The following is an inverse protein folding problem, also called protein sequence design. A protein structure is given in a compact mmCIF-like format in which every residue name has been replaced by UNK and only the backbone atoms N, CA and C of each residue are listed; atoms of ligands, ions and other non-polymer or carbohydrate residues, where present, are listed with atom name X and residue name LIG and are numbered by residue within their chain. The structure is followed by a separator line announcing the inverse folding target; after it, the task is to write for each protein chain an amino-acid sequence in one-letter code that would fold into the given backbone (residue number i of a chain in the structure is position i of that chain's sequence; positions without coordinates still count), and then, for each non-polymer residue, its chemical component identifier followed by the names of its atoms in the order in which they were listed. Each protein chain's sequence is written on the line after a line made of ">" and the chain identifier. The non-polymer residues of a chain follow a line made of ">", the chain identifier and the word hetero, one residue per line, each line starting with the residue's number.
data_IF_775244453610
#
_entry.id   IF_775244453610
#
_cell.length_a   1.000
_cell.length_b   1.000
_cell.length_c   1.000
_cell.angle_alpha   90.00
_cell.angle_beta   90.00
_cell.angle_gamma   90.00
#
_symmetry.space_group_name_H-M   'P 1'
#
loop_
_entity.id
_entity.type
_entity.pdbx_description
1 polymer ?
#
# COMPACT_ATOMS: atom_id res chain seq x y z
N UNK A 1 -6.59 -3.47 58.25
CA UNK A 1 -5.31 -5.02 57.58
C UNK A 1 -5.71 -4.80 56.60
N UNK A 2 -4.48 -5.18 55.55
CA UNK A 2 -4.61 -5.58 54.54
C UNK A 2 -3.86 -6.39 53.98
N UNK A 3 -4.85 -7.31 53.40
CA UNK A 3 -4.81 -7.99 52.72
C UNK A 3 -3.38 -8.70 51.78
N UNK A 4 -2.46 -9.54 52.48
CA UNK A 4 -1.18 -9.30 51.19
C UNK A 4 -1.42 -10.51 50.06
N UNK A 5 -1.68 -9.96 48.77
CA UNK A 5 -2.40 -10.99 47.65
C UNK A 5 -1.28 -11.88 47.80
N UNK A 6 -2.00 -13.05 48.11
CA UNK A 6 -0.71 -14.23 47.85
C UNK A 6 -0.11 -14.65 46.27
N UNK A 7 0.94 -14.97 46.19
CA UNK A 7 1.40 -15.04 44.78
C UNK A 7 1.02 -16.61 44.22
N UNK A 8 0.39 -16.13 43.08
CA UNK A 8 -0.29 -17.35 42.74
C UNK A 8 0.47 -18.86 42.51
N UNK A 9 -0.68 -19.57 42.99
CA UNK A 9 0.76 -21.12 42.77
C UNK A 9 1.56 -21.24 41.16
N UNK A 10 1.74 -22.66 41.57
CA UNK A 10 2.99 -22.63 40.50
C UNK A 10 2.09 -23.24 39.27
N UNK A 11 0.63 -24.28 39.62
CA UNK A 11 0.13 -24.85 38.32
C UNK A 11 -0.24 -23.39 37.50
N UNK A 12 -1.23 -22.08 38.12
CA UNK A 12 -1.79 -21.16 38.02
C UNK A 12 -0.40 -20.38 37.39
N UNK A 13 0.76 -20.13 37.21
CA UNK A 13 1.46 -19.37 36.59
C UNK A 13 2.16 -20.50 35.05
N UNK A 14 2.03 -21.21 35.38
CA UNK A 14 1.90 -22.36 34.24
C UNK A 14 1.17 -22.30 33.70
N UNK A 15 -0.27 -22.35 33.51
CA UNK A 15 -1.60 -21.89 32.74
C UNK A 15 -1.39 -20.56 32.23
N UNK A 16 -1.20 -19.54 32.89
CA UNK A 16 -1.09 -18.68 32.23
C UNK A 16 -0.25 -18.11 31.54
N UNK A 17 1.11 -19.00 31.82
CA UNK A 17 2.60 -18.62 30.72
C UNK A 17 1.77 -19.85 29.27
N UNK A 18 1.39 -20.81 29.56
CA UNK A 18 1.03 -21.89 28.53
C UNK A 18 -0.30 -20.72 27.03
N UNK A 19 -1.11 -20.26 28.07
CA UNK A 19 -2.17 -19.29 27.56
C UNK A 19 -1.36 -17.89 26.44
N UNK A 20 -0.57 -17.44 27.68
CA UNK A 20 0.05 -16.31 26.77
C UNK A 20 0.98 -16.80 25.10
N UNK A 21 1.39 -18.18 25.51
CA UNK A 21 2.29 -18.66 24.87
C UNK A 21 1.42 -19.24 23.70
N UNK A 22 0.59 -19.72 23.77
CA UNK A 22 -0.77 -20.02 22.42
C UNK A 22 -1.11 -18.76 21.96
N UNK A 23 -1.53 -17.82 23.04
CA UNK A 23 -2.09 -16.53 21.87
C UNK A 23 -0.41 -15.65 21.29
N UNK A 24 0.62 -15.92 21.75
CA UNK A 24 1.68 -15.51 21.04
C UNK A 24 1.70 -16.26 19.54
N UNK A 25 1.46 -17.39 19.53
CA UNK A 25 1.29 -17.79 18.49
C UNK A 25 0.46 -17.78 17.59
N UNK A 26 -0.54 -18.24 17.90
CA UNK A 26 -1.98 -17.67 17.50
C UNK A 26 -1.56 -15.95 16.94
N UNK A 27 -1.10 -14.47 17.06
CA UNK A 27 -0.78 -13.46 16.55
C UNK A 27 0.42 -14.07 15.78
N UNK A 28 1.18 -14.28 15.78
CA UNK A 28 2.56 -14.96 14.89
C UNK A 28 1.99 -15.30 13.31
N UNK A 29 1.16 -16.22 13.62
CA UNK A 29 0.41 -16.99 12.66
C UNK A 29 -0.58 -15.89 11.72
N UNK A 30 -1.43 -15.43 12.36
CA UNK A 30 -2.11 -14.19 12.04
C UNK A 30 -1.19 -12.93 11.15
N UNK A 31 0.11 -12.76 12.23
CA UNK A 31 0.79 -11.75 10.98
C UNK A 31 1.51 -12.77 10.15
N UNK A 32 1.84 -13.41 9.98
CA UNK A 32 2.38 -14.37 8.92
C UNK A 32 1.15 -14.01 7.83
N UNK A 33 -0.25 -14.64 8.25
CA UNK A 33 -1.36 -15.06 6.90
C UNK A 33 -1.37 -13.58 6.66
N UNK A 34 -1.36 -12.76 7.16
CA UNK A 34 -1.55 -11.54 6.89
C UNK A 34 -0.45 -10.70 5.81
N UNK A 35 0.86 -10.34 6.35
CA UNK A 35 2.30 -10.15 5.39
C UNK A 35 1.84 -11.04 4.26
N UNK A 36 1.82 -12.28 4.00
CA UNK A 36 2.31 -13.05 3.14
C UNK A 36 0.74 -13.41 2.30
N UNK A 37 -0.68 -13.25 2.54
CA UNK A 37 -1.53 -13.34 1.79
C UNK A 37 -1.66 -12.65 0.52
N UNK A 38 -2.19 -13.18 -0.31
CA UNK A 38 -2.25 -12.72 -1.68
C UNK A 38 -3.20 -11.16 -1.38
N UNK A 39 -2.75 -10.14 -2.61
CA UNK A 39 -3.41 -8.62 -2.14
C UNK A 39 -4.92 -8.75 -2.02
N UNK A 40 -5.84 -8.11 -1.55
CA UNK A 40 -6.84 -7.78 -1.77
C UNK A 40 -7.56 -6.88 -2.67
N UNK A 41 -7.79 -7.56 -4.04
CA UNK A 41 -8.40 -6.31 -4.84
C UNK A 41 -9.57 -5.13 -4.62
N UNK A 42 -9.61 -4.25 -4.12
CA UNK A 42 -10.80 -3.53 -3.77
C UNK A 42 -11.32 -2.65 -5.67
N UNK A 43 -12.61 -2.56 -5.45
CA UNK A 43 -13.29 -2.05 -6.95
C UNK A 43 -14.23 -1.16 -6.17
N UNK A 44 -13.89 0.22 -7.01
CA UNK A 44 -14.75 1.71 -6.36
C UNK A 44 -15.23 2.25 -7.92
N UNK A 45 -16.19 3.14 -7.72
CA UNK A 45 -16.76 3.86 -9.02
C UNK A 45 -16.63 5.30 -8.56
N UNK A 46 -15.60 6.32 -9.43
CA UNK A 46 -15.70 7.55 -9.39
C UNK A 46 -16.22 8.18 -10.24
N UNK A 47 -16.89 9.47 -10.28
CA UNK A 47 -17.34 9.58 -11.07
C UNK A 47 -16.58 11.53 -11.48
N UNK A 48 -16.15 11.89 -12.20
CA UNK A 48 -15.63 12.93 -12.94
C UNK A 48 -16.49 13.77 -14.09
N UNK A 49 -15.92 15.50 -13.73
CA UNK A 49 -16.92 16.28 -14.80
C UNK A 49 -15.76 16.10 -16.19
N UNK A 50 -14.59 15.88 -16.02
CA UNK A 50 -14.05 16.17 -17.48
C UNK A 50 -13.63 14.90 -18.24
N UNK A 51 -14.77 13.90 -18.04
CA UNK A 51 -14.61 12.47 -18.44
C UNK A 51 -15.68 12.57 -19.64
N UNK A 52 -15.93 12.58 -20.85
CA UNK A 52 -16.91 12.76 -21.40
C UNK A 52 -17.93 11.48 -20.59
N UNK A 53 -19.46 11.89 -20.84
CA UNK A 53 -20.48 11.30 -20.54
C UNK A 53 -20.33 9.59 -21.02
N UNK A 54 -20.65 8.38 -20.52
CA UNK A 54 -20.59 7.17 -21.40
C UNK A 54 -19.49 6.84 -21.27
N UNK A 55 -18.45 7.34 -21.26
CA UNK A 55 -16.90 6.67 -21.03
C UNK A 55 -16.76 6.61 -19.26
N UNK A 56 -15.77 5.67 -19.66
CA UNK A 56 -14.67 5.11 -18.55
C UNK A 56 -13.52 4.58 -18.24
N UNK A 57 -12.82 4.91 -17.45
CA UNK A 57 -11.48 4.44 -17.50
C UNK A 57 -11.31 3.39 -16.27
N UNK A 58 -10.66 2.33 -16.46
CA UNK A 58 -10.00 1.77 -15.01
C UNK A 58 -8.72 1.86 -14.90
N UNK A 59 -8.51 2.28 -13.89
CA UNK A 59 -7.18 3.09 -12.94
C UNK A 59 -6.77 1.72 -12.31
N UNK A 60 -6.22 0.91 -12.34
CA UNK A 60 -5.75 0.32 -10.95
C UNK A 60 -4.38 0.66 -10.20
N UNK A 61 -4.39 1.32 -8.83
CA UNK A 61 -3.74 1.34 -7.74
C UNK A 61 -2.93 0.60 -7.19
N UNK A 62 -1.83 0.19 -7.19
CA UNK A 62 -0.61 -0.27 -6.51
C UNK A 62 0.10 1.28 -5.38
N UNK A 63 0.66 0.51 -4.73
CA UNK A 63 1.62 1.39 -3.47
C UNK A 63 2.51 0.54 -2.46
N UNK A 64 3.29 1.31 -2.07
CA UNK A 64 4.67 0.99 -0.92
C UNK A 64 4.60 -0.84 -1.88
N UNK A 65 5.30 -1.01 -2.50
CA UNK A 65 5.55 -2.16 -2.84
C UNK A 65 6.84 -2.88 -2.19
N UNK A 66 7.96 -2.01 -2.09
CA UNK A 66 8.70 -1.95 -0.86
C UNK A 66 9.47 -3.64 -1.46
N UNK A 67 9.88 -3.52 -2.28
CA UNK A 67 10.72 -4.92 -3.06
C UNK A 67 12.09 -5.23 -2.10
N UNK A 68 11.85 -6.03 -1.11
CA UNK A 68 13.09 -6.54 -0.49
C UNK A 68 12.85 -7.78 0.41
N UNK A 69 13.56 -8.50 0.10
CA UNK A 69 13.32 -10.21 1.04
C UNK A 69 12.81 -10.02 3.00
N UNK A 70 12.03 -10.93 3.53
CA UNK A 70 11.72 -12.19 3.03
C UNK A 70 10.34 -11.62 2.63
N UNK A 71 9.86 -10.69 2.79
CA UNK A 71 8.30 -10.46 2.25
C UNK A 71 7.52 -10.02 1.09
N UNK A 72 8.80 -9.22 0.59
CA UNK A 72 8.55 -8.58 -1.15
C UNK A 72 9.65 -9.15 -1.76
N UNK A 73 9.79 -10.48 -2.10
CA UNK A 73 10.83 -10.44 -3.32
C UNK A 73 10.07 -10.68 -4.65
N UNK A 74 11.17 -10.31 -5.50
CA UNK A 74 10.78 -9.88 -7.24
C UNK A 74 9.47 -11.13 -7.66
N UNK A 75 9.85 -12.08 -7.15
CA UNK A 75 8.85 -13.24 -7.91
C UNK A 75 7.28 -13.42 -7.18
N UNK A 76 7.47 -12.55 -6.02
CA UNK A 76 6.25 -12.35 -5.74
C UNK A 76 5.42 -10.91 -6.08
N UNK A 77 6.08 -10.04 -6.29
CA UNK A 77 6.05 -9.07 -7.10
C UNK A 77 5.40 -9.57 -9.16
N UNK A 78 6.13 -10.29 -9.50
CA UNK A 78 5.62 -11.28 -10.62
C UNK A 78 4.07 -11.59 -10.47
N UNK A 79 3.71 -12.81 -9.39
CA UNK A 79 2.59 -12.97 -9.26
C UNK A 79 1.51 -11.75 -8.94
N UNK A 80 1.93 -11.00 -8.28
CA UNK A 80 1.04 -9.69 -8.00
C UNK A 80 0.93 -8.79 -9.42
N UNK A 81 1.94 -8.81 -10.05
CA UNK A 81 1.59 -8.07 -11.67
C UNK A 81 0.84 -9.32 -12.44
N UNK A 82 1.04 -10.18 -12.34
CA UNK A 82 0.30 -11.17 -13.40
C UNK A 82 -1.49 -11.09 -12.71
N UNK A 83 -1.76 -10.66 -11.51
CA UNK A 83 -2.55 -10.49 -10.50
C UNK A 83 -3.69 -8.73 -10.65
N UNK A 84 -2.57 -8.09 -11.51
CA UNK A 84 -2.91 -6.65 -11.50
C UNK A 84 -3.28 -6.50 -13.16
N UNK A 85 -2.45 -7.47 -14.29
CA UNK A 85 -2.70 -7.45 -15.45
C UNK A 85 -4.41 -7.95 -15.66
N UNK A 86 -4.48 -9.01 -14.70
CA UNK A 86 -5.92 -9.76 -14.96
C UNK A 86 -6.88 -9.25 -14.71
N UNK A 87 -6.80 -7.72 -14.16
CA UNK A 87 -7.62 -6.28 -13.90
C UNK A 87 -8.49 -5.93 -15.36
N UNK A 88 -7.49 -6.10 -16.55
CA UNK A 88 -7.16 -5.28 -17.70
C UNK A 88 -7.67 -3.66 -17.58
N UNK A 89 -6.28 -3.46 -17.04
CA UNK A 89 -6.61 -2.00 -16.51
C UNK A 89 -6.68 -0.91 -17.91
N UNK A 90 -7.06 -0.04 -17.58
CA UNK A 90 -6.51 1.35 -18.72
C UNK A 90 -5.45 1.99 -18.20
N UNK A 91 -5.22 1.95 -17.45
CA UNK A 91 -3.46 2.60 -16.46
C UNK A 91 -3.51 2.07 -15.68
N UNK A 92 -2.37 2.10 -15.21
CA UNK A 92 -1.91 1.15 -13.85
C UNK A 92 -0.86 2.48 -13.34
N UNK A 93 -1.31 2.85 -11.87
CA UNK A 93 -1.03 4.05 -11.43
C UNK A 93 -0.47 3.14 -9.89
N UNK A 94 0.86 3.51 -9.97
CA UNK A 94 1.92 3.14 -8.87
C UNK A 94 1.83 4.50 -7.76
N UNK A 95 1.89 4.15 -6.82
CA UNK A 95 2.35 5.95 -5.80
C UNK A 95 3.47 5.62 -4.71
N UNK A 96 4.16 4.91 -5.61
CA UNK A 96 5.84 5.18 -5.19
C UNK A 96 6.46 3.98 -4.18
N UNK A 97 7.23 3.78 -3.65
CA UNK A 97 8.30 3.32 -2.62
C UNK A 97 7.87 1.69 -3.26
N UNK A 98 8.79 1.57 -4.35
CA UNK A 98 9.32 0.41 -5.30
C UNK A 98 10.30 -0.31 -4.29
N UNK A 99 11.53 0.24 -3.52
CA UNK A 99 12.61 -0.09 -2.93
C UNK A 99 12.26 -0.11 -1.72
N UNK A 100 12.88 -1.13 -0.72
CA UNK A 100 12.58 -1.07 0.67
C UNK A 100 14.24 -0.95 1.02
N UNK A 101 14.63 -0.27 2.52
CA UNK A 101 15.98 -0.54 3.21
C UNK A 101 15.66 -0.89 4.42
N UNK A 102 14.61 -1.68 4.70
CA UNK A 102 14.47 -2.24 5.88
C UNK A 102 16.07 -2.83 6.53
N UNK A 103 16.00 -2.58 7.73
CA UNK A 103 16.82 -3.17 8.64
C UNK A 103 17.23 -4.48 9.04
N UNK A 104 15.54 -4.91 8.82
CA UNK A 104 15.37 -6.43 9.20
C UNK A 104 15.27 -7.10 7.69
N UNK A 105 15.90 -6.54 6.76
CA UNK A 105 15.28 -7.42 5.81
C UNK A 105 16.47 -8.51 5.04
N UNK A 106 16.46 -9.63 4.88
CA UNK A 106 17.28 -10.41 4.53
C UNK A 106 17.76 -10.13 3.22
N UNK A 107 17.45 -9.63 2.43
CA UNK A 107 17.90 -9.49 1.27
C UNK A 107 17.57 -8.02 0.58
N UNK A 108 18.63 -7.30 -0.30
CA UNK A 108 18.23 -6.10 -1.10
C UNK A 108 18.84 -6.01 -1.93
N UNK A 109 17.63 -6.42 -3.54
CA UNK A 109 17.83 -6.25 -4.61
C UNK A 109 18.25 -4.97 -5.17
N UNK A 110 19.01 -5.57 -6.63
CA UNK A 110 19.19 -4.33 -7.20
C UNK A 110 17.84 -3.07 -8.33
N UNK A 111 18.26 -2.61 -8.41
CA UNK A 111 17.26 -0.98 -9.34
C UNK A 111 16.64 -2.57 -10.41
N UNK A 112 17.48 -3.11 -11.51
CA UNK A 112 17.20 -3.63 -11.91
C UNK A 112 16.12 -5.06 -11.99
N UNK A 113 16.11 -5.71 -10.55
CA UNK A 113 15.74 -6.84 -10.07
C UNK A 113 14.12 -6.33 -9.30
N UNK A 114 14.26 -5.27 -9.43
CA UNK A 114 13.18 -4.67 -8.34
C UNK A 114 12.08 -4.05 -9.63
N UNK A 115 13.19 -3.93 -10.88
CA UNK A 115 11.63 -3.25 -11.86
C UNK A 115 11.40 -4.22 -12.64
N UNK A 116 12.27 -5.06 -12.70
CA UNK A 116 11.75 -6.26 -13.91
C UNK A 116 10.83 -7.24 -14.16
N UNK A 117 9.93 -7.00 -12.83
CA UNK A 117 8.81 -7.94 -13.01
C UNK A 117 7.67 -6.48 -13.67
N UNK A 118 8.24 -5.24 -12.67
CA UNK A 118 6.48 -4.14 -13.13
C UNK A 118 6.98 -3.66 -14.90
N UNK A 119 8.41 -4.53 -15.57
CA UNK A 119 7.68 -4.01 -17.28
C UNK A 119 7.03 -5.15 -17.50
N UNK A 120 6.61 -6.28 -16.83
CA UNK A 120 5.19 -6.77 -17.24
C UNK A 120 3.92 -5.94 -17.14
N UNK A 121 3.64 -4.97 -16.86
CA UNK A 121 2.25 -4.87 -16.24
C UNK A 121 2.02 -4.60 -17.89
N UNK A 122 0.36 -4.79 -18.03
CA UNK A 122 0.03 -4.65 -19.18
C UNK A 122 -0.91 -3.42 -19.03
N UNK A 123 -1.26 -2.46 -19.82
CA UNK A 123 -2.14 -0.75 -19.51
C UNK A 123 -2.43 -0.50 -21.10
N UNK A 124 -3.59 -0.20 -21.46
CA UNK A 124 -4.02 0.39 -22.34
C UNK A 124 -3.41 1.72 -22.39
N UNK A 125 -3.35 2.61 -21.68
CA UNK A 125 -2.60 3.75 -21.80
C UNK A 125 -1.35 3.53 -20.98
N UNK A 126 -1.14 2.59 -20.40
CA UNK A 126 0.00 2.63 -20.05
C UNK A 126 0.53 2.94 -18.16
N UNK A 127 1.51 2.78 -17.70
CA UNK A 127 2.24 2.52 -16.43
C UNK A 127 2.34 3.79 -15.98
N UNK A 128 2.24 4.24 -15.23
CA UNK A 128 2.77 5.96 -13.68
C UNK A 128 2.89 5.60 -12.82
N UNK A 129 4.42 6.01 -12.17
CA UNK A 129 4.78 6.01 -11.07
C UNK A 129 4.91 7.64 -10.72
N UNK A 130 4.60 7.45 -9.08
CA UNK A 130 5.13 8.66 -8.54
C UNK A 130 6.01 8.43 -7.57
N UNK A 131 7.65 8.74 -7.50
CA UNK A 131 8.95 8.46 -6.47
C UNK A 131 7.81 8.37 -4.65
N UNK A 132 8.15 7.46 -4.17
CA UNK A 132 8.16 7.41 -2.45
C UNK A 132 8.94 7.63 -1.49
N UNK A 133 9.33 8.03 -0.59
CA UNK A 133 10.73 8.62 0.23
C UNK A 133 11.49 7.78 0.25
N UNK A 134 11.52 6.06 -0.04
CA UNK A 134 11.84 5.35 0.44
C UNK A 134 13.17 4.83 -1.47
N UNK A 135 12.21 5.32 -2.14
CA UNK A 135 12.60 5.69 -3.95
C UNK A 135 13.99 6.53 -3.42
N UNK A 136 13.78 7.83 -2.93
CA UNK A 136 14.35 8.40 -2.88
C UNK A 136 15.58 8.68 -1.77
N UNK A 137 15.84 7.94 -0.67
CA UNK A 137 16.63 7.33 -0.41
C UNK A 137 17.69 5.94 -0.86
N UNK A 138 17.15 5.44 -1.70
CA UNK A 138 18.20 4.34 -1.92
C UNK A 138 18.61 5.07 -3.64
N UNK A 139 18.05 5.15 -4.86
CA UNK A 139 19.40 5.60 -5.72
C UNK A 139 17.85 5.78 -6.62
N UNK A 140 17.65 7.34 -6.23
CA UNK A 140 16.63 7.32 -7.23
C UNK A 140 16.95 7.81 -9.31
N UNK A 141 18.01 8.12 -8.90
CA UNK A 141 18.63 8.29 -10.60
C UNK A 141 19.04 6.98 -10.78
N UNK A 142 19.09 5.85 -10.49
CA UNK A 142 19.44 4.35 -10.84
C UNK A 142 18.24 3.87 -11.47
N UNK A 143 16.99 4.19 -10.53
CA UNK A 143 15.86 3.22 -10.65
C UNK A 143 15.05 4.26 -11.95
N UNK A 144 15.38 5.54 -12.11
CA UNK A 144 14.41 6.53 -12.68
C UNK A 144 15.18 5.90 -14.34
N UNK A 145 16.59 5.40 -14.58
CA UNK A 145 17.06 5.13 -15.56
C UNK A 145 16.57 3.69 -15.99
N UNK A 146 16.22 2.77 -15.27
CA UNK A 146 15.47 1.43 -15.00
C UNK A 146 13.93 1.81 -16.02
N UNK A 147 13.29 2.60 -14.96
CA UNK A 147 11.77 3.15 -15.24
C UNK A 147 11.92 3.65 -17.14
N UNK A 148 12.71 4.61 -17.27
CA UNK A 148 12.90 4.60 -18.20
C UNK A 148 12.77 4.08 -19.49
N UNK A 149 14.15 3.03 -19.20
CA UNK A 149 14.34 1.77 -20.28
C UNK A 149 13.35 0.92 -20.23
N UNK A 150 11.96 0.36 -19.28
CA UNK A 150 11.25 0.04 -19.77
C UNK A 150 9.65 0.72 -20.23
N UNK A 151 10.07 1.85 -20.22
CA UNK A 151 8.93 3.35 -20.70
C UNK A 151 7.90 3.50 -19.87
N UNK A 152 8.12 3.05 -18.49
CA UNK A 152 7.10 3.17 -17.37
C UNK A 152 7.53 5.33 -17.00
N UNK A 153 6.16 5.90 -17.16
CA UNK A 153 6.31 7.39 -16.94
C UNK A 153 6.43 7.20 -15.31
N UNK A 154 7.26 8.10 -14.96
CA UNK A 154 7.97 8.61 -13.84
C UNK A 154 7.42 10.20 -13.47
N UNK A 155 6.62 10.79 -14.33
CA UNK A 155 6.53 11.92 -13.95
C UNK A 155 5.05 12.30 -13.89
N UNK A 156 4.48 13.04 -12.99
CA UNK A 156 3.28 13.13 -12.81
C UNK A 156 2.99 14.43 -13.52
N UNK A 157 2.47 14.28 -15.38
CA UNK A 157 1.84 15.45 -15.53
C UNK A 157 0.34 16.21 -14.76
N UNK A 158 0.71 17.34 -14.14
CA UNK A 158 -0.75 17.92 -13.56
C UNK A 158 -1.40 18.36 -14.57
N UNK A 159 -2.45 18.08 -15.14
CA UNK A 159 -3.40 18.93 -15.87
C UNK A 159 -4.88 18.64 -16.16
N UNK A 160 -5.07 17.45 -15.35
CA UNK A 160 -6.50 16.72 -15.25
C UNK A 160 -7.43 17.07 -13.75
N UNK A 161 -8.16 16.31 -13.39
CA UNK A 161 -9.33 15.63 -11.94
C UNK A 161 -8.69 14.53 -11.41
N UNK A 162 -7.70 14.07 -12.21
CA UNK A 162 -7.04 12.96 -10.97
C UNK A 162 -5.54 13.19 -10.54
N UNK A 163 -5.39 13.22 -9.22
CA UNK A 163 -3.73 13.33 -9.25
C UNK A 163 -3.72 11.76 -8.54
N UNK A 164 -2.00 11.94 -8.80
CA UNK A 164 -1.66 10.89 -8.30
C UNK A 164 -0.35 10.83 -7.44
N UNK A 165 -0.23 11.11 -5.93
CA UNK A 165 0.63 11.03 -4.49
C UNK A 165 1.33 9.70 -4.54
N UNK A 166 2.11 10.16 -3.74
CA UNK A 166 2.81 8.51 -2.36
C UNK A 166 2.14 8.86 -1.30
N UNK A 167 2.11 10.15 -0.90
CA UNK A 167 1.50 10.57 0.56
C UNK A 167 -0.06 11.18 0.54
N UNK A 168 -0.94 11.16 1.04
CA UNK A 168 -2.16 11.46 0.60
C UNK A 168 -2.53 12.84 1.43
N UNK A 169 -1.50 13.35 1.62
CA UNK A 169 -1.59 15.00 2.66
C UNK A 169 -1.92 15.66 1.64
N UNK A 170 -1.23 15.54 0.80
CA UNK A 170 -1.34 16.92 -0.38
C UNK A 170 -3.10 16.88 -0.78
N UNK A 171 -4.12 15.99 -0.52
CA UNK A 171 -5.04 16.13 -0.41
C UNK A 171 -6.29 16.89 -0.18
N UNK A 172 -5.52 17.47 1.50
CA UNK A 172 -5.82 18.69 2.11
C UNK A 172 -5.56 20.28 1.31
N UNK A 173 -5.03 20.22 0.68
CA UNK A 173 -4.77 21.38 -0.17
C UNK A 173 -4.54 21.52 -1.50
N UNK A 174 -5.25 20.42 -1.86
CA UNK A 174 -5.22 20.70 -4.00
C UNK A 174 -6.41 21.13 -3.91
N UNK A 175 -7.02 21.98 -5.40
CA UNK A 175 -7.77 22.62 -5.41
C UNK A 175 -8.86 21.91 -5.95
N UNK A 176 -10.53 22.17 -5.78
CA UNK A 176 -11.64 21.52 -5.90
C UNK A 176 -11.65 20.81 -7.42
N UNK A 177 -11.03 21.77 -8.45
CA UNK A 177 -10.88 20.58 -9.93
C UNK A 177 -10.11 19.55 -9.57
N UNK A 178 -9.45 19.43 -8.60
CA UNK A 178 -9.23 17.86 -8.73
C UNK A 178 -10.08 17.29 -8.05
N UNK A 179 -10.76 16.10 -8.23
CA UNK A 179 -11.68 15.12 -8.30
C UNK A 179 -11.28 13.62 -7.54
N UNK A 180 -9.81 13.25 -8.65
CA UNK A 180 -9.79 11.96 -7.28
C UNK A 180 -8.41 12.16 -7.34
N UNK A 181 -7.93 11.67 -5.79
CA UNK A 181 -6.71 11.86 -5.50
C UNK A 181 -6.27 10.22 -5.11
N UNK A 182 -5.53 9.97 -5.53
CA UNK A 182 -4.88 8.16 -5.78
C UNK A 182 -3.05 8.25 -5.03
N UNK A 183 -3.49 7.43 -3.51
CA UNK A 183 -1.97 7.56 -3.13
C UNK A 183 -2.00 6.40 -2.09
N UNK A 184 -0.75 6.03 -1.47
CA UNK A 184 -0.54 5.27 -0.51
C UNK A 184 0.11 5.66 0.65
N UNK A 185 1.10 5.18 1.07
CA UNK A 185 2.64 5.54 2.10
C UNK A 185 1.95 5.19 3.60
N UNK A 186 0.67 4.79 4.14
CA UNK A 186 0.12 5.23 5.55
C UNK A 186 0.47 3.89 5.85
N UNK A 187 0.65 2.53 4.73
CA UNK A 187 0.00 1.23 4.87
C UNK A 187 -1.23 0.50 5.75
N UNK A 188 -2.11 1.95 6.25
CA UNK A 188 -3.04 1.57 7.18
C UNK A 188 -2.80 1.18 7.88
N UNK A 189 -1.71 1.83 8.58
CA UNK A 189 -1.26 1.45 10.04
C UNK A 189 -0.19 0.17 9.91
N UNK A 190 0.08 -0.40 9.24
CA UNK A 190 0.33 -2.03 8.98
C UNK A 190 0.11 -2.89 9.85
N UNK A 191 0.36 -2.48 11.44
CA UNK A 191 -0.14 -3.29 12.64
C UNK A 191 -1.85 -2.67 13.13
N UNK A 192 -2.14 -3.07 12.78
CA UNK A 192 -3.72 -2.51 13.33
C UNK A 192 -4.36 -3.21 14.63
N UNK A 193 -5.63 -2.97 15.10
CA UNK A 193 -6.22 -3.71 16.36
C UNK A 193 -7.16 -4.55 15.77
N UNK A 194 -8.20 -5.50 16.45
CA UNK A 194 -8.68 -6.57 16.09
C UNK A 194 -9.96 -6.01 15.08
N UNK A 195 -9.86 -5.04 16.54
CA UNK A 195 -11.45 -3.87 16.16
C UNK A 195 -11.64 -3.13 14.85
N UNK A 196 -10.64 -2.53 14.26
CA UNK A 196 -10.18 -1.52 13.38
C UNK A 196 -9.32 -0.53 14.11
N UNK A 197 -8.60 -0.10 13.13
CA UNK A 197 -7.72 1.20 13.90
C UNK A 197 -6.63 0.65 14.03
N UNK A 198 -5.41 1.99 13.70
CA UNK A 198 -4.17 1.34 14.14
C UNK A 198 -3.44 2.47 15.34
N UNK A 199 -2.29 2.06 15.48
CA UNK A 199 -1.91 2.70 16.83
C UNK A 199 -0.97 4.05 16.37
N UNK A 200 -0.73 3.59 15.50
CA UNK A 200 0.03 5.20 14.02
C UNK A 200 -0.09 5.23 13.23
N UNK A 201 -0.86 6.21 12.65
CA UNK A 201 -1.19 6.73 10.96
C UNK A 201 0.40 7.55 10.83
N UNK A 202 0.88 7.17 9.16
CA UNK A 202 1.98 8.41 8.83
C UNK A 202 1.31 9.11 8.00
N UNK A 203 0.50 10.09 8.38
CA UNK A 203 -0.32 11.28 7.96
C UNK A 203 -0.03 12.48 8.72
N UNK A 204 -0.49 13.55 8.15
CA UNK A 204 0.18 14.99 9.13
C UNK A 204 -1.51 14.99 9.70
N UNK A 205 -2.44 14.39 8.78
CA UNK A 205 -3.71 14.47 9.18
C UNK A 205 -4.42 13.30 10.42
N UNK A 206 -3.53 12.28 10.68
CA UNK A 206 -3.61 10.96 10.69
C UNK A 206 -4.56 10.15 10.80
N UNK A 207 -6.10 9.97 11.27
CA UNK A 207 -7.41 8.96 10.97
C UNK A 207 -7.83 9.64 9.65
N UNK A 208 -8.04 11.04 9.09
CA UNK A 208 -8.03 11.10 8.44
C UNK A 208 -8.23 11.06 6.93
N UNK A 209 -6.80 10.62 6.48
CA UNK A 209 -6.29 9.88 5.40
C UNK A 209 -5.72 8.80 6.09
N UNK A 210 -6.02 7.99 6.84
CA UNK A 210 -5.00 7.20 7.16
C UNK A 210 -5.25 5.16 5.83
N UNK A 211 -6.99 5.93 5.36
CA UNK A 211 -6.98 4.29 4.65
C UNK A 211 -8.15 3.94 3.81
N UNK A 212 -7.77 3.59 2.92
CA UNK A 212 -9.34 3.27 1.89
C UNK A 212 -9.72 4.42 1.59
N UNK A 213 -11.13 4.22 0.62
CA UNK A 213 -11.77 5.30 0.07
C UNK A 213 -12.46 6.58 0.81
N UNK A 214 -12.20 7.50 0.83
CA UNK A 214 -12.28 8.98 1.57
C UNK A 214 -13.49 10.06 0.82
N UNK A 215 -14.11 10.47 0.90
CA UNK A 215 -15.35 11.26 0.03
C UNK A 215 -15.05 12.56 1.00
N UNK A 216 -14.69 13.55 0.32
CA UNK A 216 -14.67 15.12 1.10
C UNK A 216 -14.84 16.05 0.12
N UNK A 217 -15.90 15.93 0.08
CA UNK A 217 -17.06 17.30 -0.50
C UNK A 217 -16.77 16.85 -2.09
N UNK A 218 -16.40 17.71 -3.40
CA UNK A 218 -16.37 17.40 -4.52
C UNK A 218 -14.70 16.20 -4.98
N UNK A 219 -14.46 15.57 -4.27
CA UNK A 219 -13.64 14.75 -3.74
C UNK A 219 -13.48 13.70 -3.16
N UNK A 220 -13.27 12.53 -4.43
CA UNK A 220 -12.73 11.20 -3.56
C UNK A 220 -10.73 10.82 -3.78
N UNK A 221 -10.29 10.42 -2.21
CA UNK A 221 -9.08 10.22 -1.79
C UNK A 221 -9.08 8.60 -1.63
N UNK A 222 -8.63 8.07 -2.52
CA UNK A 222 -7.82 6.32 -2.33
C UNK A 222 -6.92 6.27 -1.54
N UNK A 223 -6.89 5.33 -0.70
CA UNK A 223 -5.36 5.60 -0.03
C UNK A 223 -5.19 3.78 0.14
N UNK A 224 -4.13 3.29 -0.58
CA UNK A 224 -3.83 2.00 -0.36
C UNK A 224 -3.25 1.72 0.94
N UNK A 225 -3.27 0.04 0.84
CA UNK A 225 -2.49 -0.03 2.76
C UNK A 225 -1.04 -0.76 2.21
N UNK A 226 -0.58 -0.34 0.73
CA UNK A 226 0.12 -0.74 0.03
C UNK A 226 0.69 -2.31 -0.10
N UNK A 227 1.43 -2.52 -1.05
CA UNK A 227 1.67 -4.26 -1.41
C UNK A 227 2.92 -4.69 -0.21
N UNK A 228 3.73 -4.12 -0.08
CA UNK A 228 5.24 -4.84 0.97
C UNK A 228 4.89 -4.21 2.39
N UNK A 229 5.98 -4.15 3.21
CA UNK A 229 6.08 -3.80 4.41
C UNK A 229 7.31 -2.79 4.78
N UNK A 230 6.72 -1.69 5.49
CA UNK A 230 7.76 -0.89 6.01
C UNK A 230 9.02 -1.27 7.46
N UNK A 231 9.74 -0.55 7.67
CA UNK A 231 10.92 -0.90 8.47
C UNK A 231 10.81 -2.59 9.18
N UNK A 232 9.84 -3.60 9.38
CA UNK A 232 9.74 -4.82 9.72
C UNK A 232 8.92 -5.92 8.67
N UNK A 233 8.83 -6.58 8.35
CA UNK A 233 8.89 -7.45 7.40
C UNK A 233 7.57 -8.47 8.16
N UNK A 234 6.51 -7.38 8.72
CA UNK A 234 5.11 -7.89 9.28
C UNK A 234 4.05 -6.80 9.46
N UNK A 235 2.95 -7.49 8.72
CA UNK A 235 1.70 -6.62 8.90
C UNK A 235 0.62 -7.66 10.11
N UNK A 236 0.11 -6.89 10.61
CA UNK A 236 -1.15 -7.69 11.57
C UNK A 236 -2.25 -6.76 11.71
N UNK A 237 -3.74 -7.57 11.26
CA UNK A 237 -4.91 -6.92 11.24
C UNK A 237 -5.14 -6.24 10.08
N UNK A 238 -3.82 -5.91 8.89
CA UNK A 238 -4.06 -5.04 7.57
C UNK A 238 -3.61 -6.01 6.66
N UNK A 239 -4.20 -6.54 5.85
CA UNK A 239 -3.72 -6.97 4.52
C UNK A 239 -3.01 -6.00 3.66
N UNK A 240 -2.19 -6.65 2.34
CA UNK A 240 -1.82 -5.72 1.34
C UNK A 240 -3.18 -5.51 0.25
N UNK A 241 -3.12 -4.76 -0.52
CA UNK A 241 -4.36 -3.79 -1.30
C UNK A 241 -4.18 -3.96 -3.16
N UNK A 242 -4.74 -4.37 -3.69
CA UNK A 242 -4.64 -3.37 -4.97
C UNK A 242 -6.09 -2.56 -4.77
N UNK A 243 -6.23 -1.38 -5.89
CA UNK A 243 -7.67 -0.80 -6.16
C UNK A 243 -7.62 -0.84 -7.43
N UNK A 244 -9.05 -1.24 -7.84
CA UNK A 244 -9.65 -0.90 -9.28
C UNK A 244 -10.50 0.02 -9.29
N UNK A 245 -9.88 1.41 -9.64
CA UNK A 245 -10.86 2.25 -9.66
C UNK A 245 -11.45 2.31 -10.89
N UNK A 246 -13.00 2.56 -11.30
CA UNK A 246 -13.48 2.87 -12.15
C UNK A 246 -13.89 4.21 -12.41
N UNK A 247 -13.47 5.19 -13.12
CA UNK A 247 -13.97 6.39 -13.57
C UNK A 247 -14.46 6.47 -14.54
N UNK A 248 -15.33 7.64 -14.13
CA UNK A 248 -16.68 7.64 -14.94
C UNK A 248 -16.60 8.62 -15.36
N UNK A 249 -17.51 9.61 -16.59
CA UNK A 249 -17.79 11.07 -16.98
C UNK A 249 -19.55 11.04 -16.48
N UNK A 250 -19.04 12.15 -15.35
CA UNK A 250 -20.42 12.84 -15.23
C UNK A 250 -21.43 13.36 -16.14
#
# INVERSE_FOLDING_TARGET
>A
MVRAKGKPGMQVRWTIAAALAVLALLLGAKAWSDTMCEPIVHRTTVAIPDLPHGESLRIVLISDIHVAGPDMPPERLETIVDRVNALDPDVVAIAGDLVSDKRTATHIYTPEEIVAPLARLEATYGTIVVPGNHDHWFDLPGLRQQLDRHGIAHRANGGGSIMLSHSPDPAARVPDSIRLVLAGHTHCGQIAYPWGGAPAHLSDYGDRFACGRIDEGPRTVIVGSGLGTSLIPVRLFTQPEIWSVTVVGE
#
